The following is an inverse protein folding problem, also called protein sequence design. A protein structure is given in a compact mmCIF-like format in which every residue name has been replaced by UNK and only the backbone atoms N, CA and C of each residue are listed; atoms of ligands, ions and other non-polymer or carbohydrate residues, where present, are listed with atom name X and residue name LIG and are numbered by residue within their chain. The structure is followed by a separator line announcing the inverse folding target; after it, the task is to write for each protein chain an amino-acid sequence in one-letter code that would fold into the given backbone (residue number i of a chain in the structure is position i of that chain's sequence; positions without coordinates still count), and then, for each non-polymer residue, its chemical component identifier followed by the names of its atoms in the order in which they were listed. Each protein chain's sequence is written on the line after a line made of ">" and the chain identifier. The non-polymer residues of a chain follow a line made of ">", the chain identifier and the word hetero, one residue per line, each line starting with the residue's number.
data_IF_269773704537
#
_entry.id   IF_269773704537
#
_cell.length_a   1.000
_cell.length_b   1.000
_cell.length_c   1.000
_cell.angle_alpha   90.00
_cell.angle_beta   90.00
_cell.angle_gamma   90.00
#
_symmetry.space_group_name_H-M   'P 1'
#
loop_
_entity.id
_entity.type
_entity.pdbx_description
1 polymer ?
#
# COMPACT_ATOMS: atom_id res chain seq x y z
N UNK A 1 8.46 -6.03 -3.62
CA UNK A 1 8.44 -5.17 -5.19
C UNK A 1 9.89 -4.67 -4.88
N UNK A 2 10.69 -4.90 -6.27
CA UNK A 2 11.55 -3.92 -6.17
C UNK A 2 10.85 -3.02 -7.33
N UNK A 3 12.59 -1.82 -7.22
CA UNK A 3 12.65 -0.39 -7.93
C UNK A 3 12.02 -0.12 -8.82
N UNK A 4 11.77 -0.94 -10.19
CA UNK A 4 11.28 -1.10 -11.35
C UNK A 4 10.00 -0.85 -11.03
N UNK A 5 9.43 -1.88 -10.59
CA UNK A 5 7.50 -1.66 -9.69
C UNK A 5 7.18 -0.92 -9.08
N UNK A 6 8.13 -0.45 -8.17
CA UNK A 6 7.44 1.03 -7.49
C UNK A 6 7.37 2.17 -8.47
N UNK A 7 8.26 2.24 -9.64
CA UNK A 7 8.64 3.51 -10.85
C UNK A 7 7.28 3.14 -11.82
N UNK A 8 6.63 1.95 -12.00
CA UNK A 8 5.77 1.67 -12.98
C UNK A 8 4.81 2.10 -12.23
N UNK A 9 4.26 2.28 -11.00
CA UNK A 9 3.09 2.35 -10.33
C UNK A 9 3.37 3.59 -10.31
N UNK A 10 4.55 4.29 -9.75
CA UNK A 10 4.25 5.82 -9.90
C UNK A 10 3.65 6.76 -10.72
N UNK A 11 4.54 6.08 -11.69
CA UNK A 11 3.98 6.77 -13.32
C UNK A 11 3.15 6.26 -13.65
N UNK A 12 2.00 5.55 -13.39
CA UNK A 12 0.89 5.57 -13.14
C UNK A 12 -0.02 6.70 -12.62
N UNK A 13 0.36 7.68 -11.92
CA UNK A 13 -0.35 8.54 -10.85
C UNK A 13 -1.45 8.00 -9.91
N UNK A 14 -1.03 6.64 -9.32
CA UNK A 14 -2.27 6.03 -8.17
C UNK A 14 -1.52 6.77 -6.88
N UNK A 15 -2.71 6.43 -5.88
CA UNK A 15 -2.79 6.87 -4.92
C UNK A 15 -2.61 6.03 -3.83
N UNK A 16 -1.84 4.89 -3.54
CA UNK A 16 -1.90 3.88 -2.64
C UNK A 16 -1.13 2.59 -3.31
N UNK A 17 -0.20 1.73 -2.98
CA UNK A 17 -0.36 0.58 -3.08
C UNK A 17 -0.55 -0.35 -1.86
N UNK A 18 -1.33 -1.95 -1.94
CA UNK A 18 -1.63 -2.44 -0.71
C UNK A 18 -0.73 -3.62 -0.83
N UNK A 19 -0.31 -4.43 -0.08
CA UNK A 19 0.00 -6.06 0.24
C UNK A 19 -0.23 -6.27 1.72
N UNK A 20 -0.22 -7.71 1.19
CA UNK A 20 -0.73 -8.57 2.39
C UNK A 20 0.74 -9.44 2.96
N UNK A 21 1.91 -8.95 2.73
CA UNK A 21 3.08 -9.42 3.30
C UNK A 21 3.37 -8.16 4.23
N UNK A 22 4.32 -8.47 5.09
CA UNK A 22 4.39 -7.64 6.16
C UNK A 22 5.12 -5.95 5.88
N UNK A 23 5.99 -6.29 4.42
CA UNK A 23 6.41 -5.17 4.00
C UNK A 23 6.38 -4.85 2.21
N UNK A 24 6.00 -3.82 2.09
CA UNK A 24 6.11 -3.85 0.34
C UNK A 24 7.78 -4.60 -0.61
N UNK A 25 8.23 -4.08 0.47
CA UNK A 25 9.81 -4.22 -0.18
C UNK A 25 10.14 -5.86 -0.39
N UNK A 26 10.37 -6.22 -1.44
CA UNK A 26 11.09 -7.81 -1.35
C UNK A 26 12.43 -7.92 -0.57
N UNK A 27 12.23 -8.84 0.44
CA UNK A 27 12.94 -9.35 1.82
C UNK A 27 14.41 -9.21 1.20
N UNK A 28 14.93 -9.03 -0.30
CA UNK A 28 16.09 -10.07 -0.54
C UNK A 28 17.38 -8.86 -0.82
N UNK A 29 16.97 -7.60 -0.13
CA UNK A 29 17.56 -6.43 -0.25
C UNK A 29 17.78 -5.80 1.23
N UNK A 30 18.67 -5.45 1.83
CA UNK A 30 18.89 -4.24 3.02
C UNK A 30 18.10 -2.95 2.58
N UNK A 31 17.72 -2.00 1.43
CA UNK A 31 17.31 -1.56 1.05
C UNK A 31 15.87 -1.72 0.67
N UNK A 32 15.54 -0.18 0.83
CA UNK A 32 13.85 -0.13 0.89
C UNK A 32 13.37 0.40 -0.76
N UNK A 33 13.93 0.42 -1.82
CA UNK A 33 13.47 0.84 -2.59
C UNK A 33 11.99 1.32 -2.99
N UNK A 34 11.22 0.29 -2.90
CA UNK A 34 9.65 0.52 -2.91
C UNK A 34 9.25 1.85 -2.26
N UNK A 35 9.69 1.25 -1.21
CA UNK A 35 8.96 2.56 0.09
C UNK A 35 9.86 3.97 -0.88
N UNK A 36 11.10 4.03 -0.81
CA UNK A 36 10.95 5.27 -1.00
C UNK A 36 10.74 6.25 -2.50
N UNK A 37 10.36 5.23 -3.10
CA UNK A 37 9.90 5.82 -4.77
C UNK A 37 8.62 6.40 -4.69
N UNK A 38 7.46 4.89 -3.79
CA UNK A 38 6.62 5.31 -3.66
C UNK A 38 6.11 6.37 -2.52
N UNK A 39 6.75 6.41 -1.50
CA UNK A 39 6.44 7.41 -0.55
C UNK A 39 7.02 9.05 -0.80
N UNK A 40 8.41 9.14 -1.55
CA UNK A 40 8.46 10.53 -2.24
C UNK A 40 8.05 10.98 -3.08
N UNK A 41 7.35 10.22 -3.89
CA UNK A 41 5.86 10.56 -4.96
C UNK A 41 4.64 10.66 -4.08
N UNK A 42 4.45 10.57 -2.94
CA UNK A 42 3.33 11.08 -2.11
C UNK A 42 2.14 9.46 -2.18
N UNK A 43 2.81 8.44 -2.52
CA UNK A 43 1.61 7.22 -2.44
C UNK A 43 1.59 6.65 -1.64
N UNK A 44 0.64 6.48 -0.60
CA UNK A 44 0.33 5.77 0.41
C UNK A 44 0.94 4.02 0.12
N UNK A 45 1.40 3.44 1.50
CA UNK A 45 1.38 2.22 1.53
C UNK A 45 1.00 1.42 2.58
N UNK A 46 0.26 0.74 1.86
CA UNK A 46 -0.78 -0.42 3.09
C UNK A 46 -0.17 -1.87 2.79
N UNK A 47 0.00 -2.14 4.49
CA UNK A 47 0.89 -3.30 4.60
C UNK A 47 -0.12 -4.24 5.65
N UNK A 48 0.33 -5.52 5.44
CA UNK A 48 -0.52 -6.62 6.15
C UNK A 48 -2.07 -6.59 5.73
N UNK A 49 -2.20 -6.44 4.74
CA UNK A 49 -3.67 -6.45 4.26
C UNK A 49 -3.84 -8.28 4.01
N UNK A 50 -5.40 -8.46 4.72
CA UNK A 50 -5.92 -9.78 4.54
C UNK A 50 -7.36 -9.83 3.88
N UNK A 51 -7.51 -10.89 3.91
CA UNK A 51 -8.99 -11.72 2.73
C UNK A 51 -9.09 -10.89 1.59
N UNK A 52 -7.55 -10.96 0.63
CA UNK A 52 -7.92 -10.13 -0.57
C UNK A 52 -8.10 -10.90 -1.68
N UNK A 53 -8.43 -12.44 -1.30
CA UNK A 53 -8.82 -13.99 -2.26
C UNK A 53 -10.42 -13.23 -2.06
N UNK A 54 -11.15 -12.54 -1.71
CA UNK A 54 -12.82 -12.23 -1.59
C UNK A 54 -12.91 -11.14 -2.64
N UNK A 55 -12.22 -10.09 -3.52
CA UNK A 55 -11.82 -8.97 -3.91
C UNK A 55 -12.09 -9.31 -5.47
N UNK A 56 -12.70 -9.91 -6.28
CA UNK A 56 -12.98 -11.02 -7.66
C UNK A 56 -13.00 -9.39 -8.39
N UNK A 57 -13.60 -8.25 -8.14
CA UNK A 57 -14.11 -6.94 -9.05
C UNK A 57 -13.53 -5.90 -8.68
N UNK A 58 -13.59 -4.92 -9.49
CA UNK A 58 -13.30 -3.31 -9.10
C UNK A 58 -14.28 -3.24 -7.81
N UNK A 59 -13.05 -2.34 -6.82
CA UNK A 59 -14.17 -2.15 -5.83
C UNK A 59 -13.95 -0.84 -5.15
N UNK A 60 -14.68 -0.45 -4.20
CA UNK A 60 -13.88 0.66 -3.59
C UNK A 60 -13.38 0.24 -2.19
N UNK A 61 -11.72 1.10 -2.11
CA UNK A 61 -10.87 1.14 -0.94
C UNK A 61 -11.32 1.82 -0.23
N UNK A 62 -11.17 1.61 1.00
CA UNK A 62 -11.08 2.91 2.65
C UNK A 62 -9.81 2.13 3.60
N UNK A 63 -9.06 2.87 3.80
CA UNK A 63 -8.23 3.39 4.55
C UNK A 63 -8.97 4.29 5.90
N UNK A 64 -8.55 3.72 7.15
CA UNK A 64 -8.82 5.08 7.83
C UNK A 64 -7.63 5.04 9.47
N UNK A 65 -6.55 5.88 8.78
CA UNK A 65 -5.42 6.00 9.69
C UNK A 65 -6.25 6.99 11.18
N UNK A 66 -5.50 6.72 11.93
CA UNK A 66 -5.04 8.11 13.12
C UNK A 66 -5.01 8.86 13.00
N UNK A 67 -5.26 9.71 13.76
CA UNK A 67 -4.68 11.35 13.78
C UNK A 67 -3.85 11.35 14.54
N UNK A 68 -2.88 10.97 14.43
CA UNK A 68 -1.73 10.42 15.16
C UNK A 68 -0.85 12.30 14.87
N UNK A 69 -0.75 13.13 16.16
CA UNK A 69 0.07 14.46 15.84
C UNK A 69 1.73 13.87 15.37
N UNK A 70 2.14 14.38 13.99
CA UNK A 70 3.23 14.17 13.42
C UNK A 70 3.26 12.77 13.26
N UNK A 71 2.29 11.57 12.82
CA UNK A 71 2.91 10.65 13.02
C UNK A 71 3.28 9.78 11.69
N UNK A 72 4.14 9.35 11.45
CA UNK A 72 4.42 8.62 9.80
C UNK A 72 3.77 7.55 9.40
N UNK A 73 3.20 6.47 10.37
CA UNK A 73 2.43 5.25 10.07
C UNK A 73 1.31 5.42 11.46
N UNK A 74 0.43 4.80 10.95
CA UNK A 74 -0.95 3.91 12.02
C UNK A 74 -1.40 2.68 11.40
N UNK A 75 -1.70 2.25 12.16
CA UNK A 75 -3.04 1.07 12.54
C UNK A 75 -4.12 1.41 11.44
N UNK A 76 -4.44 0.65 11.02
CA UNK A 76 -5.77 1.12 9.89
C UNK A 76 -7.13 0.28 10.17
N UNK A 77 -8.06 0.50 10.49
CA UNK A 77 -8.80 -0.64 9.90
C UNK A 77 -9.51 -0.39 8.18
N UNK A 78 -8.93 -1.47 7.11
CA UNK A 78 -8.92 -1.60 6.10
C UNK A 78 -10.30 -1.98 5.80
N UNK A 79 -10.74 -1.67 4.85
CA UNK A 79 -12.37 -2.14 4.09
C UNK A 79 -12.62 -1.93 3.01
N UNK A 80 -13.16 -3.23 2.25
CA UNK A 80 -13.38 -2.76 0.77
C UNK A 80 -15.28 -3.21 1.01
N UNK A 81 -15.41 -1.82 -0.03
CA UNK A 81 -17.29 -2.97 -0.74
C UNK A 81 -17.10 -2.60 -1.86
N UNK A 82 -17.79 -4.06 -1.68
CA UNK A 82 -17.91 -4.95 -2.64
C UNK A 82 -19.53 -4.92 -3.15
N UNK A 83 -19.73 -5.07 -4.34
CA UNK A 83 -20.99 -4.95 -5.12
C UNK A 83 -21.30 -6.88 -4.96
N UNK A 84 -22.37 -7.07 -4.62
CA UNK A 84 -22.90 -8.63 -4.15
C UNK A 84 -23.38 -9.32 -5.63
#
# INVERSE_FOLDING_TARGET
>A
MGKDGAEYLRDKDIKAVGTDAIAIDATEHGDHPAHYTLLGANIAIIENLTNLKQLTQPFIFLAFPLKIKQGSVSPIRAVAFIEK
#
